data_IF_584405886837
#
_entry.id   IF_584405886837
#
_cell.length_a   1.000
_cell.length_b   1.000
_cell.length_c   1.000
_cell.angle_alpha   90.00
_cell.angle_beta   90.00
_cell.angle_gamma   90.00
#
_symmetry.space_group_name_H-M   'P 1'
#
loop_
_entity.id
_entity.type
_entity.pdbx_description
1 polymer ?
#
# COMPACT_ATOMS: atom_id res chain seq x y z
N UNK A 1 7.01 -7.78 -7.55
CA UNK A 1 6.48 -8.41 -8.68
C UNK A 1 7.08 -7.42 -9.48
N UNK A 2 6.90 -7.94 -10.69
CA UNK A 2 6.94 -7.17 -12.36
C UNK A 2 6.37 -6.08 -12.77
N UNK A 3 4.60 -6.20 -12.08
CA UNK A 3 3.49 -5.82 -12.46
C UNK A 3 3.64 -4.80 -11.40
N UNK A 4 3.65 -4.91 -10.43
CA UNK A 4 4.06 -4.06 -8.75
C UNK A 4 4.98 -2.86 -9.66
N UNK A 5 6.31 -3.13 -10.34
CA UNK A 5 7.20 -2.58 -10.66
C UNK A 5 6.60 -1.32 -12.13
N UNK A 6 5.85 -1.89 -12.83
CA UNK A 6 5.24 -1.19 -13.77
C UNK A 6 4.29 0.00 -13.59
N UNK A 7 3.37 -0.83 -12.49
CA UNK A 7 2.51 -0.13 -12.06
C UNK A 7 2.79 1.53 -11.14
N UNK A 8 4.38 1.20 -10.70
CA UNK A 8 5.20 2.18 -9.70
C UNK A 8 5.54 3.20 -11.00
N UNK A 9 5.94 2.77 -11.81
CA UNK A 9 6.28 3.57 -13.11
C UNK A 9 5.55 4.50 -13.64
N UNK A 10 4.14 4.00 -13.65
CA UNK A 10 3.05 4.47 -14.63
C UNK A 10 2.77 5.97 -13.16
N UNK A 11 2.39 5.15 -12.25
CA UNK A 11 1.79 6.32 -11.17
C UNK A 11 3.54 7.23 -11.25
N UNK A 12 4.74 7.13 -11.49
CA UNK A 12 5.69 8.63 -11.18
C UNK A 12 5.58 8.62 -11.92
N UNK A 13 5.23 8.15 -13.23
CA UNK A 13 4.92 9.06 -14.81
C UNK A 13 3.36 10.16 -14.66
N UNK A 14 2.87 9.94 -13.91
CA UNK A 14 1.56 10.81 -13.95
C UNK A 14 2.22 11.86 -12.91
N UNK A 15 3.32 12.09 -12.58
CA UNK A 15 3.79 12.93 -11.21
C UNK A 15 3.08 12.73 -9.56
N UNK A 16 3.35 11.52 -9.62
CA UNK A 16 2.51 10.82 -7.83
C UNK A 16 4.53 10.72 -7.78
N UNK A 17 4.60 10.97 -6.25
CA UNK A 17 5.85 10.54 -5.40
C UNK A 17 5.80 9.06 -5.59
N UNK A 18 6.66 8.72 -5.37
CA UNK A 18 7.32 7.27 -5.49
C UNK A 18 6.53 6.78 -4.01
N UNK A 19 6.69 7.39 -2.92
CA UNK A 19 6.35 7.02 -1.87
C UNK A 19 4.71 6.76 -1.33
N UNK A 20 4.05 7.87 -2.39
CA UNK A 20 2.74 8.03 -2.35
C UNK A 20 2.17 6.83 -3.35
N UNK A 21 3.01 6.68 -4.69
CA UNK A 21 2.37 5.48 -5.74
C UNK A 21 2.78 3.83 -4.83
N UNK A 22 3.41 3.76 -4.21
CA UNK A 22 3.74 2.55 -3.38
C UNK A 22 3.15 2.48 -2.26
N UNK A 23 2.40 3.32 -2.01
CA UNK A 23 1.29 3.47 -0.93
C UNK A 23 0.29 2.73 -1.34
N UNK A 24 -0.45 3.28 -2.42
CA UNK A 24 -1.41 3.38 -3.33
C UNK A 24 -1.35 1.99 -3.96
N UNK A 25 -0.26 1.23 -4.09
CA UNK A 25 -0.39 -0.10 -4.42
C UNK A 25 -0.06 -1.09 -3.57
N UNK A 26 0.29 -0.75 -2.88
CA UNK A 26 0.05 -2.08 -0.97
C UNK A 26 -0.92 -2.04 -1.08
N UNK A 27 -1.62 -0.38 -0.97
CA UNK A 27 -3.09 -0.66 0.28
C UNK A 27 -4.02 -1.21 -0.79
N UNK A 28 -3.97 -1.21 -2.31
CA UNK A 28 -4.86 -2.00 -3.29
C UNK A 28 -4.84 -2.95 -3.19
N UNK A 29 -3.81 -3.75 -2.97
CA UNK A 29 -3.43 -5.10 -2.73
C UNK A 29 -3.68 -5.50 -1.48
N UNK A 30 -3.78 -4.66 -0.27
CA UNK A 30 -4.20 -5.31 1.19
C UNK A 30 -6.08 -5.11 1.30
N UNK A 31 -6.53 -4.30 0.79
CA UNK A 31 -7.73 -3.71 0.89
C UNK A 31 -8.62 -4.69 0.20
N UNK A 32 -8.55 -6.19 -0.55
CA UNK A 32 -9.77 -7.42 0.05
C UNK A 32 -9.41 -8.09 1.09
N UNK A 33 -8.21 -8.32 1.94
CA UNK A 33 -7.98 -9.03 2.73
C UNK A 33 -8.79 -8.15 4.18
N UNK A 34 -8.50 -6.85 4.11
CA UNK A 34 -8.70 -6.30 5.49
C UNK A 34 -10.53 -5.68 5.27
N UNK A 35 -11.07 -6.09 3.72
CA UNK A 35 -12.71 -6.25 3.74
C UNK A 35 -13.43 -7.47 4.60
N UNK A 36 -12.37 -8.84 4.44
CA UNK A 36 -12.73 -9.46 5.22
C UNK A 36 -12.72 -9.93 6.38
N UNK A 37 -12.09 -9.27 6.82
CA UNK A 37 -11.66 -9.17 8.48
C UNK A 37 -12.59 -8.27 9.43
N UNK A 38 -13.28 -9.17 10.61
CA UNK A 38 -13.97 -8.46 11.50
C UNK A 38 -13.26 -7.04 11.95
N UNK A 39 -14.21 -5.92 12.21
CA UNK A 39 -14.13 -4.31 12.31
C UNK A 39 -13.32 -4.37 13.08
N UNK A 40 -13.17 -4.97 14.40
CA UNK A 40 -12.21 -4.99 15.55
C UNK A 40 -10.65 -5.01 14.68
N UNK A 41 -10.74 -5.77 14.30
CA UNK A 41 -9.13 -6.78 14.06
C UNK A 41 -8.81 -5.35 12.38
N UNK A 42 -9.82 -4.66 11.67
CA UNK A 42 -9.37 -4.28 10.53
C UNK A 42 -8.47 -2.88 10.93
N UNK A 43 -9.28 -1.89 12.11
CA UNK A 43 -8.44 -1.35 12.43
C UNK A 43 -7.04 -0.96 13.13
N UNK A 44 -6.78 -2.47 13.54
CA UNK A 44 -5.66 -2.49 13.78
C UNK A 44 -4.04 -2.98 12.75
N UNK A 45 -5.17 -3.45 11.37
CA UNK A 45 -4.41 -4.25 11.04
C UNK A 45 -4.12 -2.75 9.99
N UNK A 46 -4.67 -2.22 9.50
CA UNK A 46 -4.33 -0.81 8.70
C UNK A 46 -3.16 0.10 9.12
N UNK A 47 -2.96 0.01 11.03
CA UNK A 47 -1.78 0.83 11.52
C UNK A 47 -0.63 0.31 11.21
N UNK A 48 -0.80 -1.30 11.75
CA UNK A 48 0.32 -2.26 11.31
C UNK A 48 0.75 -1.91 10.17
N UNK A 49 0.26 -1.69 9.00
CA UNK A 49 0.71 -1.45 7.57
C UNK A 49 1.10 0.06 7.02
N UNK A 50 0.19 1.15 8.13
CA UNK A 50 1.06 2.04 8.16
C UNK A 50 2.66 2.13 8.36
N UNK A 51 2.95 1.54 9.51
CA UNK A 51 3.66 1.12 10.55
C UNK A 51 5.25 0.81 10.09
N UNK A 52 4.59 -0.42 9.66
CA UNK A 52 5.70 -1.14 8.03
C UNK A 52 5.85 0.12 6.82
N UNK A 53 5.50 0.54 6.36
CA UNK A 53 5.98 1.74 5.38
C UNK A 53 6.61 2.39 5.52
N UNK A 54 6.48 3.07 6.68
CA UNK A 54 7.33 3.94 7.31
C UNK A 54 8.87 3.64 7.35
N UNK A 55 9.19 1.70 8.22
CA UNK A 55 10.13 1.51 8.45
C UNK A 55 10.83 1.08 7.17
N UNK A 56 9.80 0.84 5.67
CA UNK A 56 10.27 0.45 4.47
C UNK A 56 10.73 1.40 3.79
N UNK A 57 10.33 2.56 3.73
CA UNK A 57 11.20 3.91 2.67
C UNK A 57 12.03 4.15 4.38
N UNK A 58 13.43 3.64 3.94
CA UNK A 58 14.53 3.89 4.50
C UNK A 58 16.02 3.50 3.96
#
# INVERSE_FOLDING_TARGET
SKVSEEQLFYLMSRGIEEDTASNMIVSGFIEPIVKELPMEYALEMNRLIEMEMEGSVG
#
